data_IF_583166607265
#
_entry.id   IF_583166607265
#
_cell.length_a   1.000
_cell.length_b   1.000
_cell.length_c   1.000
_cell.angle_alpha   90.00
_cell.angle_beta   90.00
_cell.angle_gamma   90.00
#
_symmetry.space_group_name_H-M   'P 1'
#
loop_
_entity.id
_entity.type
_entity.pdbx_description
1 polymer ?
#
# COMPACT_ATOMS: atom_id res chain seq x y z
N UNK A 1 13.40 12.08 0.05
CA UNK A 1 12.62 11.49 -0.11
C UNK A 1 12.16 10.95 -1.36
N UNK A 2 11.63 9.62 -1.54
CA UNK A 2 11.69 9.00 -2.72
C UNK A 2 10.16 8.67 -2.96
N UNK A 3 10.09 9.81 -3.62
CA UNK A 3 8.58 9.79 -4.09
C UNK A 3 7.73 8.51 -5.26
N UNK A 4 6.51 8.13 -4.17
CA UNK A 4 5.95 7.23 -5.03
C UNK A 4 5.15 7.69 -6.60
N UNK A 5 4.41 7.07 -7.26
CA UNK A 5 4.14 7.30 -8.40
C UNK A 5 2.94 8.54 -8.44
N UNK A 6 1.98 8.76 -6.93
CA UNK A 6 1.38 9.59 -6.47
C UNK A 6 2.03 10.49 -5.60
N UNK A 7 3.39 11.08 -5.95
CA UNK A 7 4.01 12.51 -5.41
C UNK A 7 3.69 11.85 -3.84
N UNK A 8 3.75 11.15 -3.11
CA UNK A 8 3.85 10.95 -1.62
C UNK A 8 4.49 10.05 -0.94
N UNK A 9 5.30 9.88 -0.39
CA UNK A 9 5.93 8.56 0.50
C UNK A 9 4.97 8.53 1.39
N UNK A 10 4.10 6.83 0.81
CA UNK A 10 3.02 6.54 1.54
C UNK A 10 3.81 5.53 2.76
N UNK A 11 4.92 5.12 2.77
CA UNK A 11 5.72 4.53 3.80
C UNK A 11 5.15 4.64 5.40
N UNK A 12 6.06 5.88 5.52
CA UNK A 12 5.66 6.91 6.14
C UNK A 12 4.59 7.44 7.27
N UNK A 13 3.74 7.44 6.24
CA UNK A 13 1.94 7.95 7.01
C UNK A 13 2.01 7.49 8.37
N UNK A 14 1.07 8.50 9.03
CA UNK A 14 0.31 7.99 10.47
C UNK A 14 0.19 6.72 10.19
N UNK A 15 -0.44 5.71 11.30
CA UNK A 15 -0.90 4.82 11.14
C UNK A 15 -2.37 4.61 11.14
N UNK A 16 -3.36 4.12 9.95
CA UNK A 16 -4.79 4.62 10.05
C UNK A 16 -5.44 5.96 9.56
N UNK A 17 -4.26 6.67 9.11
CA UNK A 17 -4.75 7.58 7.76
C UNK A 17 -5.30 8.09 6.50
N UNK A 18 -7.09 8.38 6.46
CA UNK A 18 -7.38 7.92 5.14
C UNK A 18 -6.62 8.68 4.09
N UNK A 19 -6.16 8.42 3.01
CA UNK A 19 -5.65 9.01 1.80
C UNK A 19 -6.33 8.82 0.73
N UNK A 20 -6.23 10.05 -0.10
CA UNK A 20 -7.08 10.28 -1.29
C UNK A 20 -5.97 10.56 -2.36
N UNK A 21 -5.98 8.95 -3.56
CA UNK A 21 -5.16 9.53 -4.66
C UNK A 21 -5.87 10.61 -5.70
N UNK A 22 -5.82 11.81 -5.78
CA UNK A 22 -7.03 12.00 -6.81
C UNK A 22 -6.94 11.35 -8.15
N UNK A 23 -8.10 12.08 -9.06
CA UNK A 23 -8.34 11.18 -10.13
C UNK A 23 -7.14 12.19 -11.14
N UNK A 24 -6.83 11.64 -11.91
CA UNK A 24 -5.57 11.70 -13.09
C UNK A 24 -5.60 11.08 -14.08
N UNK A 25 -5.96 11.73 -15.55
CA UNK A 25 -6.65 10.82 -16.72
C UNK A 25 -6.91 9.89 -16.66
N UNK A 26 -8.40 10.55 -16.61
CA UNK A 26 -9.78 10.22 -16.55
C UNK A 26 -9.91 8.44 -15.48
N UNK A 27 -8.91 8.47 -14.06
CA UNK A 27 -8.63 7.40 -13.65
C UNK A 27 -9.78 8.04 -12.18
N UNK A 28 -10.66 7.06 -11.84
CA UNK A 28 -11.09 7.33 -10.80
C UNK A 28 -10.58 7.55 -9.33
N UNK A 29 -10.98 8.37 -8.05
CA UNK A 29 -10.12 8.91 -6.87
C UNK A 29 -9.81 7.64 -6.80
N UNK A 30 -9.50 7.24 -5.52
CA UNK A 30 -8.59 5.99 -4.87
C UNK A 30 -8.88 6.51 -3.66
N UNK A 31 -9.48 5.88 -2.74
CA UNK A 31 -9.83 5.89 -1.33
C UNK A 31 -8.82 5.28 -0.91
N UNK A 32 -7.83 5.09 0.59
CA UNK A 32 -7.13 3.86 1.03
C UNK A 32 -6.84 4.14 2.40
N UNK A 33 -6.38 3.36 3.34
CA UNK A 33 -5.80 3.49 4.37
C UNK A 33 -4.25 3.39 4.90
N UNK A 34 -3.28 4.58 4.77
CA UNK A 34 -2.17 4.52 5.08
C UNK A 34 -1.90 3.39 6.07
N UNK A 35 -1.24 2.30 5.44
CA UNK A 35 -0.51 1.01 6.22
C UNK A 35 -1.46 -0.38 6.46
N UNK A 36 -2.56 -0.17 5.87
CA UNK A 36 -3.51 -1.22 5.65
C UNK A 36 -2.73 -2.73 5.64
N UNK A 37 -1.69 -2.90 4.46
CA UNK A 37 -0.96 -4.07 4.16
C UNK A 37 0.00 -4.59 5.16
N UNK A 38 0.32 -3.15 5.91
CA UNK A 38 1.15 -3.14 6.76
C UNK A 38 0.67 -4.19 8.28
N UNK A 39 -0.44 -3.60 8.45
CA UNK A 39 -1.53 -4.10 9.53
C UNK A 39 -1.52 -5.69 9.54
N UNK A 40 -2.07 -6.08 8.11
CA UNK A 40 -2.46 -7.80 7.85
C UNK A 40 -1.04 -8.26 7.85
N UNK A 41 -0.22 -7.72 7.49
CA UNK A 41 1.23 -8.49 7.43
C UNK A 41 2.16 -8.49 8.55
N UNK A 42 1.71 -7.57 9.90
CA UNK A 42 2.03 -7.72 11.02
C UNK A 42 3.88 -7.13 10.78
N UNK A 43 3.52 -6.04 9.74
CA UNK A 43 5.30 -5.04 9.64
C UNK A 43 4.75 -4.05 10.39
N UNK A 44 5.88 -3.40 10.95
CA UNK A 44 5.62 -2.06 11.58
C UNK A 44 5.74 -1.08 10.59
N UNK A 45 4.92 -0.10 10.06
CA UNK A 45 4.63 1.16 9.30
C UNK A 45 5.66 1.96 9.15
N UNK A 46 6.07 2.49 8.40
CA UNK A 46 7.32 3.35 8.46
C UNK A 46 8.70 2.37 7.89
N UNK A 47 8.13 0.49 7.90
CA UNK A 47 9.29 -0.08 7.46
C UNK A 47 9.25 -0.62 6.36
N UNK A 48 10.21 -1.25 5.65
CA UNK A 48 10.14 -1.95 3.83
C UNK A 48 9.04 -2.85 4.70
N UNK A 49 8.15 -3.29 3.63
CA UNK A 49 7.32 -5.03 3.57
C UNK A 49 8.44 -5.58 3.05
N UNK A 50 9.12 -6.53 3.87
CA UNK A 50 9.89 -7.28 3.10
C UNK A 50 9.58 -8.58 2.07
N UNK A 51 10.33 -8.79 1.47
CA UNK A 51 9.53 -9.36 -0.34
C UNK A 51 9.29 -10.43 0.05
N UNK A 52 9.57 -11.72 0.89
CA UNK A 52 8.68 -12.70 1.25
C UNK A 52 7.12 -12.94 1.37
N UNK A 53 7.17 -11.59 2.89
CA UNK A 53 5.79 -11.61 3.12
C UNK A 53 4.93 -10.78 2.23
N UNK A 54 5.41 -9.72 1.01
CA UNK A 54 4.67 -9.36 0.16
C UNK A 54 4.15 -10.21 -0.99
N UNK A 55 4.85 -11.32 -1.56
CA UNK A 55 4.83 -12.55 -2.10
C UNK A 55 3.85 -12.89 -1.45
N UNK A 56 3.55 -13.69 -0.10
CA UNK A 56 3.01 -14.59 0.38
C UNK A 56 1.51 -13.55 0.48
N UNK A 57 1.26 -12.17 0.61
CA UNK A 57 0.25 -11.60 0.55
C UNK A 57 -0.25 -11.88 -0.63
N UNK A 58 0.56 -11.40 -2.40
CA UNK A 58 0.06 -11.32 -3.22
C UNK A 58 -0.56 -13.13 -3.58
N UNK A 59 0.19 -14.15 -3.13
CA UNK A 59 -0.23 -14.94 -3.10
C UNK A 59 -1.44 -15.83 -2.08
N UNK A 60 -2.03 -14.48 -1.42
CA UNK A 60 -3.48 -14.83 -1.13
C UNK A 60 -3.25 -15.38 0.63
N UNK A 61 -1.96 -15.61 1.18
CA UNK A 61 -2.07 -16.09 1.92
C UNK A 61 -2.42 -15.45 3.40
N UNK A 62 -2.52 -14.37 3.35
CA UNK A 62 -2.97 -13.45 4.74
C UNK A 62 -4.43 -12.99 3.99
N UNK A 63 -5.04 -13.83 3.24
CA UNK A 63 -6.30 -13.68 2.66
C UNK A 63 -6.73 -12.42 1.41
N UNK A 64 -7.95 -12.63 0.86
CA UNK A 64 -7.77 -12.02 -0.38
C UNK A 64 -8.09 -10.09 0.00
N UNK A 65 -8.30 -10.09 1.16
CA UNK A 65 -8.28 -8.41 1.39
C UNK A 65 -6.63 -7.88 1.52
N UNK A 66 -5.78 -8.96 1.76
CA UNK A 66 -4.14 -8.43 1.89
C UNK A 66 -3.70 -8.52 0.44
N UNK A 67 -4.27 -9.61 0.24
CA UNK A 67 -4.07 -9.35 -1.61
C UNK A 67 -3.96 -8.09 -2.64
N UNK A 68 -5.41 -8.54 -2.41
CA UNK A 68 -5.96 -6.89 -2.95
C UNK A 68 -5.15 -5.53 -2.52
N UNK A 69 -4.52 -5.50 -1.51
CA UNK A 69 -3.53 -4.51 -1.01
C UNK A 69 -2.11 -4.50 -1.40
N UNK A 70 -1.83 -5.62 -1.34
CA UNK A 70 -0.61 -5.94 -1.95
C UNK A 70 -0.24 -5.93 -3.36
N UNK A 71 -1.20 -5.88 -3.97
CA UNK A 71 -1.12 -5.51 -5.65
C UNK A 71 -1.55 -4.21 -5.68
N UNK A 72 -2.27 -3.48 -4.87
CA UNK A 72 -2.41 -2.25 -4.98
C UNK A 72 -0.88 -1.32 -4.68
N UNK A 73 -0.08 -1.77 -3.67
CA UNK A 73 0.83 -1.58 -3.23
C UNK A 73 1.97 -1.61 -4.36
N UNK A 74 2.10 -2.50 -5.26
CA UNK A 74 2.91 -2.90 -6.36
C UNK A 74 2.57 -2.08 -7.36
N UNK A 75 1.58 -1.97 -8.04
CA UNK A 75 0.99 -1.75 -8.83
C UNK A 75 0.62 0.25 -9.05
N UNK A 76 0.55 1.09 -7.75
CA UNK A 76 -0.02 2.11 -7.43
C UNK A 76 0.73 2.92 -6.53
N UNK A 77 1.67 2.17 -5.37
CA UNK A 77 2.87 3.19 -4.54
C UNK A 77 3.95 2.86 -4.69
N UNK A 78 4.27 1.83 -5.43
CA UNK A 78 5.45 1.34 -6.15
C UNK A 78 6.34 2.30 -6.96
N UNK A 79 7.21 3.14 -6.48
CA UNK A 79 8.66 3.89 -7.42
C UNK A 79 9.61 4.04 -6.66
#
# INVERSE_FOLDING_TARGET
>A
MKKTKAGKDYRYLKKGTKETIPAKNGKKVITFHAGGLHQKLGVPQGTKIPKEKMNDALNGLYGVAAKKEAEFAKNVLRK
#
